data_IF_232746379879
#
_entry.id   IF_232746379879
#
_cell.length_a   1.000
_cell.length_b   1.000
_cell.length_c   1.000
_cell.angle_alpha   90.00
_cell.angle_beta   90.00
_cell.angle_gamma   90.00
#
_symmetry.space_group_name_H-M   'P 1'
#
loop_
_entity.id
_entity.type
_entity.pdbx_description
1 polymer ?
#
# COMPACT_ATOMS: atom_id res chain seq x y z
N UNK A 1 -21.85 9.00 -17.52
CA UNK A 1 -21.79 7.97 -18.44
C UNK A 1 -23.24 7.19 -17.93
N UNK A 2 -24.31 6.78 -18.26
CA UNK A 2 -25.83 5.90 -17.93
C UNK A 2 -24.50 4.53 -17.33
N UNK A 3 -25.24 4.21 -16.13
CA UNK A 3 -24.55 2.74 -15.27
C UNK A 3 -26.20 1.91 -16.33
N UNK A 4 -25.42 0.97 -17.31
CA UNK A 4 -26.08 -0.48 -17.68
C UNK A 4 -26.73 -1.22 -16.06
N UNK A 5 -27.62 -0.68 -15.78
CA UNK A 5 -28.15 -1.42 -15.07
C UNK A 5 -28.42 -2.72 -15.58
N UNK A 6 -27.71 -3.70 -15.64
CA UNK A 6 -28.04 -5.47 -15.91
C UNK A 6 -29.16 -5.64 -15.03
N UNK A 7 -29.87 -6.49 -15.28
CA UNK A 7 -30.73 -7.54 -14.35
C UNK A 7 -29.62 -8.61 -14.22
N UNK A 8 -29.68 -9.23 -13.01
CA UNK A 8 -28.74 -10.29 -12.74
C UNK A 8 -28.39 -11.70 -13.78
N UNK A 9 -29.74 -11.81 -14.50
CA UNK A 9 -29.50 -12.88 -15.33
C UNK A 9 -29.13 -12.76 -16.38
N UNK A 10 -28.47 -10.91 -16.98
CA UNK A 10 -28.13 -10.87 -17.97
C UNK A 10 -26.49 -10.88 -17.61
N UNK A 11 -26.28 -9.96 -17.03
CA UNK A 11 -25.02 -10.15 -16.21
C UNK A 11 -24.31 -11.09 -15.54
N UNK A 12 -24.72 -12.71 -15.34
CA UNK A 12 -24.46 -13.78 -15.18
C UNK A 12 -24.28 -14.55 -16.80
N UNK A 13 -25.09 -14.01 -17.95
CA UNK A 13 -25.01 -14.44 -19.10
C UNK A 13 -23.88 -14.06 -19.73
N UNK A 14 -23.54 -12.48 -19.28
CA UNK A 14 -22.59 -12.17 -20.08
C UNK A 14 -20.79 -11.86 -19.69
N UNK A 15 -21.14 -12.74 -18.35
CA UNK A 15 -20.16 -12.96 -17.98
C UNK A 15 -19.70 -14.42 -17.90
N UNK A 16 -20.62 -15.60 -18.17
CA UNK A 16 -20.35 -16.66 -18.94
C UNK A 16 -20.28 -16.72 -20.29
N UNK A 17 -20.79 -15.80 -20.83
CA UNK A 17 -20.12 -15.45 -22.89
C UNK A 17 -18.64 -15.27 -22.24
N UNK A 18 -18.09 -14.52 -21.46
CA UNK A 18 -16.89 -13.44 -21.84
C UNK A 18 -15.88 -15.00 -21.29
N UNK A 19 -16.69 -15.61 -20.20
CA UNK A 19 -15.53 -16.88 -19.98
C UNK A 19 -15.21 -17.32 -20.87
N UNK A 20 -15.94 -18.22 -21.58
CA UNK A 20 -16.25 -18.88 -22.92
C UNK A 20 -15.36 -18.24 -23.88
N UNK A 21 -15.71 -17.36 -24.31
CA UNK A 21 -14.95 -16.80 -25.08
C UNK A 21 -13.38 -16.28 -25.20
N UNK A 22 -12.71 -16.27 -23.60
CA UNK A 22 -11.52 -16.45 -23.26
C UNK A 22 -11.24 -17.45 -23.86
N UNK A 23 -11.47 -18.31 -22.64
CA UNK A 23 -11.27 -19.64 -22.97
C UNK A 23 -10.73 -20.81 -24.54
N UNK A 24 -12.11 -20.10 -25.25
CA UNK A 24 -12.45 -20.72 -26.42
C UNK A 24 -11.32 -20.10 -27.56
N UNK A 25 -11.84 -18.71 -28.06
CA UNK A 25 -11.18 -18.06 -28.47
C UNK A 25 -10.21 -17.08 -28.05
N UNK A 26 -9.36 -17.44 -27.89
CA UNK A 26 -8.80 -16.35 -26.30
C UNK A 26 -7.65 -14.88 -27.82
N UNK A 27 -7.81 -15.15 -29.29
CA UNK A 27 -7.18 -14.30 -30.11
C UNK A 27 -8.60 -13.11 -30.48
N UNK A 28 -9.87 -13.53 -30.31
CA UNK A 28 -10.76 -13.16 -30.47
C UNK A 28 -11.15 -11.94 -29.88
N UNK A 29 -11.16 -12.89 -28.39
CA UNK A 29 -11.38 -11.89 -27.26
C UNK A 29 -10.14 -10.75 -26.84
N UNK A 30 -8.79 -10.39 -27.18
CA UNK A 30 -7.90 -9.86 -27.07
C UNK A 30 -8.33 -8.76 -27.79
N UNK A 31 -8.42 -9.08 -29.48
CA UNK A 31 -9.26 -8.40 -30.70
C UNK A 31 -10.72 -7.65 -30.05
N UNK A 32 -11.36 -8.16 -29.71
CA UNK A 32 -12.72 -7.32 -29.20
C UNK A 32 -12.01 -6.16 -28.49
N UNK A 33 -11.14 -6.81 -27.10
CA UNK A 33 -10.99 -5.93 -26.18
C UNK A 33 -10.34 -4.75 -26.39
N UNK A 34 -9.62 -4.88 -27.26
CA UNK A 34 -8.62 -3.87 -27.75
C UNK A 34 -9.38 -2.54 -28.91
N UNK A 35 -10.64 -3.36 -29.31
CA UNK A 35 -11.75 -2.74 -30.25
C UNK A 35 -11.83 -1.87 -29.73
N UNK A 36 -12.80 -2.16 -28.66
CA UNK A 36 -13.35 -1.76 -27.79
C UNK A 36 -13.34 -2.04 -25.78
N UNK A 37 -12.67 -1.14 -25.66
CA UNK A 37 -11.89 -1.21 -24.44
C UNK A 37 -12.74 -1.10 -23.28
N UNK A 38 -14.16 -0.19 -23.33
CA UNK A 38 -15.40 -0.19 -23.01
C UNK A 38 -16.08 -1.84 -21.99
N UNK A 39 -16.01 -2.73 -22.57
CA UNK A 39 -16.20 -4.11 -23.10
C UNK A 39 -15.58 -4.63 -21.74
N UNK A 40 -14.58 -4.03 -21.23
CA UNK A 40 -13.95 -4.41 -19.82
C UNK A 40 -14.52 -4.11 -18.63
N UNK A 41 -15.71 -2.92 -18.90
CA UNK A 41 -16.84 -2.90 -17.97
C UNK A 41 -17.33 -4.07 -17.59
N UNK A 42 -17.71 -4.92 -18.50
CA UNK A 42 -18.68 -6.26 -19.15
C UNK A 42 -18.14 -7.52 -18.22
N UNK A 43 -16.55 -8.18 -18.28
CA UNK A 43 -16.25 -9.20 -17.74
C UNK A 43 -16.81 -9.35 -16.57
N UNK A 44 -16.92 -8.65 -15.42
CA UNK A 44 -17.32 -9.02 -14.25
C UNK A 44 -15.73 -9.55 -13.26
N UNK A 45 -16.01 -10.25 -12.32
CA UNK A 45 -15.25 -10.90 -11.40
C UNK A 45 -14.65 -11.95 -12.55
N UNK A 46 -14.82 -12.99 -12.26
CA UNK A 46 -14.45 -13.77 -13.17
C UNK A 46 -14.11 -13.96 -14.65
N UNK A 47 -15.18 -13.46 -15.66
CA UNK A 47 -14.36 -12.71 -16.66
C UNK A 47 -13.12 -12.00 -16.76
N UNK A 48 -12.50 -10.93 -15.57
CA UNK A 48 -11.29 -10.54 -15.41
C UNK A 48 -10.27 -12.19 -14.46
N UNK A 49 -10.57 -12.96 -13.84
CA UNK A 49 -9.68 -13.67 -13.33
C UNK A 49 -9.38 -14.28 -14.91
N UNK A 50 -10.63 -15.21 -15.71
CA UNK A 50 -10.15 -15.69 -16.85
C UNK A 50 -9.13 -15.12 -17.80
N UNK A 51 -9.30 -13.92 -17.85
CA UNK A 51 -8.97 -12.80 -18.64
C UNK A 51 -7.16 -13.31 -18.18
N UNK A 52 -6.65 -12.72 -17.25
CA UNK A 52 -5.77 -12.39 -16.31
C UNK A 52 -4.89 -14.33 -16.42
N UNK A 53 -5.34 -15.10 -16.05
CA UNK A 53 -4.94 -16.60 -16.09
C UNK A 53 -4.98 -16.78 -17.35
N UNK A 54 -5.42 -16.74 -18.82
CA UNK A 54 -4.94 -16.92 -19.65
C UNK A 54 -4.13 -16.53 -20.89
N UNK A 55 -3.83 -14.98 -20.33
CA UNK A 55 -2.75 -14.11 -21.02
C UNK A 55 -1.81 -13.94 -20.27
N UNK A 56 -1.93 -13.56 -18.87
CA UNK A 56 -0.64 -13.31 -17.89
C UNK A 56 0.19 -12.20 -18.35
N UNK A 57 1.57 -12.15 -18.01
CA UNK A 57 2.42 -11.02 -18.48
C UNK A 57 2.24 -10.21 -20.18
N UNK A 58 1.74 -10.68 -20.95
CA UNK A 58 0.99 -10.27 -22.30
C UNK A 58 -0.31 -8.75 -22.07
N UNK A 59 -0.43 -9.30 -20.94
CA UNK A 59 -1.44 -8.05 -20.29
C UNK A 59 -0.79 -6.73 -20.58
N UNK A 60 0.65 -6.86 -19.42
CA UNK A 60 1.15 -5.53 -19.30
C UNK A 60 1.16 -4.84 -20.51
N UNK A 61 1.10 -5.17 -21.68
CA UNK A 61 1.02 -4.55 -22.99
C UNK A 61 -0.01 -4.53 -23.79
N UNK A 62 -0.86 -4.66 -23.17
CA UNK A 62 -2.41 -4.40 -23.61
C UNK A 62 -3.14 -3.15 -23.96
N UNK A 63 -3.27 -2.59 -25.02
CA UNK A 63 -3.37 -1.49 -25.18
C UNK A 63 -4.89 -0.78 -24.21
N UNK A 64 -5.57 -1.71 -24.25
CA UNK A 64 -7.48 -1.96 -23.34
C UNK A 64 -7.15 -1.66 -21.67
N UNK A 65 -5.46 -2.07 -21.39
CA UNK A 65 -5.35 -2.19 -19.93
C UNK A 65 -4.44 -0.83 -19.55
N UNK A 66 -3.69 0.14 -20.63
CA UNK A 66 -3.21 1.10 -20.55
C UNK A 66 -4.13 2.21 -19.09
N UNK A 67 -3.40 2.53 -18.39
CA UNK A 67 -4.12 2.82 -17.01
C UNK A 67 -5.04 4.29 -17.28
N UNK A 68 -4.23 5.33 -18.04
CA UNK A 68 -4.95 6.41 -18.48
C UNK A 68 -6.46 5.62 -19.42
N UNK A 69 -6.99 5.23 -19.54
CA UNK A 69 -7.43 4.51 -20.45
C UNK A 69 -8.57 3.46 -19.51
N UNK A 70 -8.32 3.22 -18.27
CA UNK A 70 -9.26 2.99 -17.14
C UNK A 70 -10.43 3.41 -16.41
N UNK A 71 -10.45 4.77 -16.64
CA UNK A 71 -11.68 6.05 -16.23
C UNK A 71 -13.07 5.67 -16.70
N UNK A 72 -13.28 4.58 -17.81
CA UNK A 72 -14.82 4.22 -18.01
C UNK A 72 -15.20 3.32 -16.90
N UNK A 73 -14.13 2.45 -16.46
CA UNK A 73 -14.44 0.92 -15.24
C UNK A 73 -15.15 1.60 -14.08
N UNK A 74 -15.79 0.82 -13.51
CA UNK A 74 -16.33 0.85 -12.26
C UNK A 74 -15.32 0.30 -10.89
N UNK A 75 -15.12 1.67 -9.99
CA UNK A 75 -14.66 1.93 -8.75
C UNK A 75 -13.55 0.02 -8.65
N UNK A 76 -15.02 -1.17 -8.33
CA UNK A 76 -14.58 -1.75 -7.66
C UNK A 76 -13.64 -2.94 -9.15
N UNK A 77 -14.03 -3.10 -10.21
CA UNK A 77 -13.67 -3.68 -11.18
C UNK A 77 -12.08 -2.71 -11.38
N UNK A 78 -12.39 -1.55 -11.84
CA UNK A 78 -10.70 -0.85 -11.59
C UNK A 78 -9.86 -1.17 -10.83
N UNK A 79 -9.96 -1.48 -9.44
CA UNK A 79 -9.21 -1.79 -8.51
C UNK A 79 -8.78 -2.95 -8.34
N UNK A 80 -9.82 -4.27 -8.69
CA UNK A 80 -9.42 -5.52 -9.35
C UNK A 80 -8.22 -5.95 -9.96
N UNK A 81 -8.70 -4.94 -11.08
CA UNK A 81 -7.75 -5.12 -12.58
C UNK A 81 -6.18 -4.16 -12.06
N UNK A 82 -6.44 -3.19 -11.57
CA UNK A 82 -5.22 -2.47 -11.06
C UNK A 82 -4.28 -3.50 -9.88
N UNK A 83 -5.20 -4.32 -9.09
CA UNK A 83 -4.50 -5.67 -7.95
C UNK A 83 -3.71 -6.32 -9.07
N UNK A 84 -4.91 -6.97 -10.02
CA UNK A 84 -4.24 -7.98 -10.98
C UNK A 84 -2.79 -7.51 -12.50
N UNK A 85 -2.88 -6.42 -12.19
CA UNK A 85 -1.69 -5.73 -12.57
C UNK A 85 -0.50 -5.59 -12.60
N UNK A 86 -0.70 -5.13 -10.87
CA UNK A 86 0.46 -5.07 -10.07
C UNK A 86 0.98 -6.60 -9.55
N UNK A 87 -0.19 -7.42 -9.65
CA UNK A 87 0.24 -8.82 -9.41
C UNK A 87 1.30 -9.49 -10.33
N UNK A 88 1.33 -9.07 -11.54
CA UNK A 88 2.09 -9.48 -12.99
C UNK A 88 3.42 -8.34 -12.57
N UNK A 89 3.60 -7.51 -12.83
CA UNK A 89 4.84 -6.54 -12.37
C UNK A 89 4.02 -5.56 -11.65
N UNK A 90 4.80 -5.52 -10.45
CA UNK A 90 4.85 -4.60 -9.67
C UNK A 90 5.43 -3.30 -10.09
N UNK A 91 7.15 -3.52 -10.25
CA UNK A 91 7.95 -2.54 -10.65
C UNK A 91 7.51 -1.74 -12.06
N UNK A 92 7.13 -2.23 -12.76
CA UNK A 92 6.49 -1.35 -13.95
C UNK A 92 4.87 -1.03 -13.68
N UNK A 93 4.49 -1.00 -13.02
CA UNK A 93 3.11 -0.60 -12.98
C UNK A 93 3.33 0.69 -11.15
N UNK A 94 4.22 0.73 -11.00
CA UNK A 94 4.81 1.39 -10.30
C UNK A 94 5.31 2.68 -10.93
N UNK A 95 6.21 2.07 -11.49
CA UNK A 95 6.66 3.90 -13.11
C UNK A 95 5.32 4.19 -13.80
N UNK A 96 4.40 3.22 -14.78
CA UNK A 96 3.32 3.89 -14.70
C UNK A 96 2.43 4.87 -14.26
N UNK A 97 2.37 4.34 -12.93
CA UNK A 97 1.40 5.17 -11.95
C UNK A 97 2.27 6.52 -11.51
N UNK A 98 3.10 6.56 -11.24
CA UNK A 98 4.07 8.11 -11.52
C UNK A 98 4.20 8.50 -11.95
N UNK A 99 4.27 8.01 -13.25
CA UNK A 99 4.17 8.72 -14.67
C UNK A 99 2.88 9.37 -14.97
N UNK A 100 1.48 9.04 -14.48
CA UNK A 100 0.21 10.48 -14.71
C UNK A 100 0.60 11.35 -13.99
N UNK A 101 -0.38 12.28 -14.67
CA UNK A 101 -0.73 13.54 -14.31
C UNK A 101 -0.74 13.82 -12.88
N UNK A 102 -0.50 14.72 -11.99
CA UNK A 102 -0.74 14.69 -10.33
C UNK A 102 -2.29 15.04 -10.22
N UNK A 103 -2.89 15.42 -11.34
CA UNK A 103 -4.41 15.74 -10.98
C UNK A 103 -5.44 14.76 -11.60
N UNK A 104 -4.39 13.43 -12.27
CA UNK A 104 -5.08 12.17 -12.83
C UNK A 104 -5.82 11.54 -11.49
N UNK A 105 -7.13 11.72 -11.56
CA UNK A 105 -7.97 10.82 -10.80
C UNK A 105 -7.45 9.25 -10.20
N UNK A 106 -6.85 8.45 -11.15
CA UNK A 106 -6.60 7.23 -11.38
C UNK A 106 -5.45 6.98 -10.44
N UNK A 107 -4.25 8.65 -10.44
CA UNK A 107 -3.31 8.34 -9.75
C UNK A 107 -3.37 7.90 -8.37
N UNK A 108 -4.21 8.54 -7.50
CA UNK A 108 -4.43 8.31 -6.14
C UNK A 108 -4.86 6.81 -5.80
N UNK A 109 -5.66 6.31 -6.72
CA UNK A 109 -5.80 4.98 -6.93
C UNK A 109 -4.71 3.81 -6.84
N UNK A 110 -3.99 4.38 -7.83
CA UNK A 110 -2.66 3.89 -7.95
C UNK A 110 -2.19 3.91 -7.48
N UNK A 111 -1.52 4.86 -6.62
CA UNK A 111 -0.97 4.89 -5.69
C UNK A 111 -0.98 3.75 -4.44
N UNK A 112 -2.67 4.16 -3.90
CA UNK A 112 -2.45 2.98 -2.90
C UNK A 112 -2.17 1.64 -3.67
N UNK A 113 -2.86 1.00 -4.57
CA UNK A 113 -2.16 -0.01 -5.14
C UNK A 113 -0.50 -0.57 -4.97
N UNK A 114 -0.01 0.74 -5.20
CA UNK A 114 1.53 0.71 -5.21
C UNK A 114 2.12 0.38 -3.94
N UNK A 115 1.45 0.87 -2.77
CA UNK A 115 1.88 0.69 -1.82
C UNK A 115 1.65 -0.36 -1.04
N UNK A 116 -0.07 -1.18 -1.14
CA UNK A 116 -0.64 -2.73 -1.37
C UNK A 116 0.54 -3.61 -1.51
N UNK A 117 1.18 -3.43 -3.19
CA UNK A 117 1.89 -4.51 -3.67
C UNK A 117 3.14 -4.46 -3.05
N UNK A 118 3.86 -3.49 -2.50
CA UNK A 118 4.93 -3.49 -1.60
C UNK A 118 4.93 -3.64 -0.58
N UNK A 119 3.89 -3.04 0.42
CA UNK A 119 3.52 -3.73 1.54
C UNK A 119 3.93 -5.20 1.45
N UNK A 120 3.22 -5.83 0.52
CA UNK A 120 2.97 -7.58 0.86
C UNK A 120 4.49 -7.95 0.76
N UNK A 121 4.95 -7.73 -0.30
CA UNK A 121 6.35 -8.44 -0.78
C UNK A 121 7.71 -7.56 0.29
N UNK A 122 7.61 -6.74 1.11
CA UNK A 122 8.90 -5.62 1.79
C UNK A 122 8.02 -5.26 2.54
N UNK A 123 7.75 -5.86 4.31
CA UNK A 123 7.05 -5.05 5.40
C UNK A 123 7.99 -4.47 5.83
N UNK A 124 8.55 -3.06 6.24
CA UNK A 124 9.08 -2.57 7.52
C UNK A 124 9.66 -1.65 6.80
N UNK A 125 11.01 -1.51 6.91
CA UNK A 125 12.21 -0.27 6.69
C UNK A 125 12.05 -0.66 4.95
N UNK A 126 12.45 -1.85 4.31
CA UNK A 126 13.05 -1.34 3.28
C UNK A 126 11.48 -1.14 1.99
N UNK A 127 10.35 -1.23 2.68
CA UNK A 127 8.78 -0.50 2.08
C UNK A 127 9.59 0.84 2.08
N UNK A 128 9.75 1.92 3.68
CA UNK A 128 10.12 3.33 3.75
C UNK A 128 11.42 3.48 2.70
N UNK A 129 12.75 2.94 2.55
CA UNK A 129 13.41 3.24 1.77
C UNK A 129 12.54 3.59 0.10
N UNK A 130 12.02 2.71 -0.17
CA UNK A 130 11.43 2.72 -1.57
C UNK A 130 10.64 3.49 -1.56
N UNK A 131 9.69 4.06 -0.69
CA UNK A 131 8.75 4.63 -0.69
C UNK A 131 9.31 5.88 -1.32
N UNK A 132 10.40 5.98 -0.09
CA UNK A 132 10.84 7.61 0.33
C UNK A 132 11.83 7.95 -0.92
N UNK A 133 12.69 6.84 -2.02
CA UNK A 133 13.16 6.89 -3.15
C UNK A 133 12.27 7.20 -3.73
N UNK A 134 11.33 7.38 -3.64
CA UNK A 134 10.61 7.74 -5.44
C UNK A 134 10.41 9.73 -5.14
N UNK A 135 10.66 9.78 -3.57
CA UNK A 135 10.08 11.21 -3.35
C UNK A 135 9.06 12.02 -3.94
N UNK A 136 8.02 11.27 -4.39
CA UNK A 136 6.12 11.46 -5.16
C UNK A 136 5.58 12.16 -3.86
N UNK A 137 5.09 13.56 -3.79
CA UNK A 137 4.52 14.30 -3.11
C UNK A 137 3.12 13.67 -2.87
N UNK A 138 2.18 13.04 -3.59
CA UNK A 138 1.37 12.42 -3.44
C UNK A 138 1.56 11.27 -2.67
N UNK A 139 2.31 10.17 -3.03
CA UNK A 139 2.27 9.27 -2.18
C UNK A 139 2.79 9.88 -0.53
N UNK A 140 4.05 10.57 -0.28
CA UNK A 140 4.21 11.12 0.47
C UNK A 140 3.19 11.87 1.67
N UNK A 141 2.09 12.31 0.99
CA UNK A 141 0.92 12.62 1.47
C UNK A 141 0.00 11.29 2.01
N UNK A 142 -0.25 10.34 1.18
CA UNK A 142 -0.97 9.10 1.50
C UNK A 142 -0.48 7.99 2.27
N UNK A 143 1.38 8.35 2.84
CA UNK A 143 2.19 7.72 4.12
C UNK A 143 2.08 8.35 4.70
N UNK A 144 2.17 9.37 4.95
CA UNK A 144 1.58 10.69 6.04
C UNK A 144 0.39 10.10 6.51
N UNK A 145 -0.53 10.20 6.13
CA UNK A 145 -2.43 10.09 6.35
C UNK A 145 -2.49 8.59 6.80
N UNK A 146 -2.05 7.63 6.01
CA UNK A 146 -2.33 6.22 6.14
C UNK A 146 -1.56 5.56 7.21
N UNK A 147 -0.04 6.31 7.35
CA UNK A 147 0.82 5.26 8.52
C UNK A 147 0.46 4.21 9.65
N UNK A 148 -0.78 4.69 10.15
CA UNK A 148 -1.90 4.06 10.42
C UNK A 148 -2.17 2.61 10.08
N UNK A 149 -2.16 2.07 8.86
CA UNK A 149 -2.63 0.85 8.36
C UNK A 149 -1.52 -0.17 7.67
N UNK A 150 -0.01 0.85 8.00
CA UNK A 150 0.78 -0.06 7.40
C UNK A 150 1.06 -1.23 8.87
N UNK A 151 1.68 -3.00 8.52
CA UNK A 151 1.95 -3.62 9.74
C UNK A 151 3.72 -3.70 9.09
N UNK A 152 4.55 -3.84 10.63
CA UNK A 152 5.77 -3.39 10.90
C UNK A 152 6.05 -4.24 11.68
N UNK A 153 6.95 -5.48 11.17
CA UNK A 153 7.87 -6.65 12.10
C UNK A 153 8.17 -6.17 13.38
N UNK A 154 9.53 -4.50 13.35
CA UNK A 154 9.96 -4.11 14.20
C UNK A 154 9.71 -2.74 14.02
N UNK A 155 9.50 -2.05 15.20
CA UNK A 155 9.11 -1.01 15.41
C UNK A 155 10.32 0.21 16.02
N UNK A 156 11.47 -0.76 16.27
CA UNK A 156 12.47 -0.08 16.57
C UNK A 156 13.38 -0.16 15.69
N UNK A 157 13.67 -0.79 14.49
CA UNK A 157 14.68 -0.59 13.26
C UNK A 157 13.67 0.71 12.25
N UNK A 158 12.09 0.71 12.09
CA UNK A 158 11.53 1.92 11.75
C UNK A 158 11.60 3.09 12.27
N UNK A 159 11.82 3.50 14.65
CA UNK A 159 12.01 4.41 14.60
C UNK A 159 13.47 4.95 14.26
N UNK A 160 14.71 4.18 14.28
CA UNK A 160 15.88 4.45 14.05
C UNK A 160 15.99 4.54 12.58
N UNK A 161 15.57 4.20 11.51
CA UNK A 161 15.35 4.69 10.16
C UNK A 161 14.90 6.23 10.15
N UNK A 162 13.71 6.47 10.49
CA UNK A 162 13.06 7.99 10.78
C UNK A 162 13.89 8.47 11.30
N UNK A 163 14.70 8.15 12.49
CA UNK A 163 15.81 9.49 12.32
C UNK A 163 16.75 9.91 12.04
N UNK A 164 17.45 8.43 11.21
CA UNK A 164 18.39 8.72 10.61
C UNK A 164 18.52 9.00 9.64
N UNK A 165 17.32 8.97 8.54
CA UNK A 165 16.95 8.73 7.27
C UNK A 165 16.20 9.44 6.54
N UNK A 166 14.95 10.00 7.44
CA UNK A 166 13.85 10.43 6.90
C UNK A 166 14.33 12.11 6.85
N UNK A 167 14.76 12.72 6.92
CA UNK A 167 15.33 14.61 6.28
C UNK A 167 14.48 14.70 5.46
N UNK A 168 13.50 14.40 4.91
CA UNK A 168 12.22 15.31 4.09
C UNK A 168 10.84 15.19 5.14
N UNK A 169 10.77 14.29 6.06
CA UNK A 169 10.05 14.16 7.44
C UNK A 169 8.64 14.01 7.04
N UNK A 170 8.75 12.88 6.10
CA UNK A 170 8.04 12.27 5.05
C UNK A 170 6.76 11.22 6.67
N UNK A 171 7.92 10.35 7.47
CA UNK A 171 7.36 9.86 8.62
C UNK A 171 7.48 10.10 9.92
N UNK A 172 8.06 10.97 10.02
CA UNK A 172 8.44 11.98 10.78
C UNK A 172 7.22 12.14 12.26
N UNK A 173 5.94 12.64 12.16
CA UNK A 173 4.80 12.79 12.35
C UNK A 173 4.20 11.71 13.09
N UNK A 174 4.59 10.69 12.82
CA UNK A 174 4.62 9.03 13.14
C UNK A 174 5.40 8.53 14.45
N UNK A 175 6.81 9.48 14.82
CA UNK A 175 7.58 8.46 16.01
C UNK A 175 6.91 8.36 16.92
N UNK A 176 6.19 9.43 17.72
CA UNK A 176 5.42 9.44 19.14
C UNK A 176 4.56 7.94 18.93
N UNK A 177 3.68 7.59 18.04
CA UNK A 177 3.16 6.45 17.84
C UNK A 177 3.88 5.23 17.95
N UNK A 178 5.12 4.83 17.06
CA UNK A 178 5.59 3.97 17.07
C UNK A 178 6.81 3.95 18.43
N UNK A 179 6.61 4.98 19.22
CA UNK A 179 7.36 5.14 20.67
C UNK A 179 6.13 4.42 21.78
N UNK A 180 5.29 4.75 21.32
CA UNK A 180 4.08 3.90 22.63
C UNK A 180 4.16 2.33 22.09
N UNK A 181 4.24 2.13 20.89
CA UNK A 181 3.84 0.86 20.45
C UNK A 181 4.89 -0.15 21.21
N UNK A 182 6.11 0.37 20.88
CA UNK A 182 7.82 -0.09 21.10
C UNK A 182 7.26 -0.19 22.28
N UNK A 183 7.08 0.37 23.37
CA UNK A 183 7.11 0.76 24.31
C UNK A 183 6.34 -0.55 25.31
N UNK A 184 5.11 -0.68 24.74
CA UNK A 184 4.13 -1.15 24.71
C UNK A 184 4.14 -3.31 24.48
N UNK A 185 5.08 -2.98 23.91
CA UNK A 185 5.23 -4.39 23.11
C UNK A 185 6.53 -5.04 24.00
N UNK A 186 7.45 -4.49 24.38
CA UNK A 186 8.76 -4.91 24.58
C UNK A 186 8.57 -4.69 26.48
N UNK A 187 9.86 -5.50 26.91
CA UNK A 187 10.11 -5.70 28.34
C UNK A 187 10.74 -4.19 28.56
N UNK A 188 10.87 -3.35 29.84
CA UNK A 188 11.70 -2.45 30.59
C UNK A 188 12.55 -2.66 30.26
N UNK A 189 13.32 -3.73 30.55
CA UNK A 189 15.03 -3.40 30.25
C UNK A 189 15.16 -3.53 28.95
N UNK A 190 14.38 -4.13 27.88
CA UNK A 190 14.52 -3.80 26.35
C UNK A 190 14.23 -2.28 25.99
N UNK A 191 13.42 -1.72 26.46
CA UNK A 191 13.19 -0.06 26.33
C UNK A 191 14.39 1.16 26.18
N UNK A 192 14.79 0.29 27.68
CA UNK A 192 16.07 1.37 28.69
C UNK A 192 17.19 1.48 27.52
N UNK A 193 17.44 -0.41 27.06
CA UNK A 193 18.31 -0.20 25.89
C UNK A 193 18.20 0.49 24.89
N UNK A 194 17.14 0.31 24.12
CA UNK A 194 16.88 1.31 23.02
C UNK A 194 17.47 3.05 23.46
N UNK A 195 16.64 3.11 24.37
CA UNK A 195 17.01 4.90 24.76
C UNK A 195 18.60 5.01 25.18
N UNK A 196 19.53 3.82 25.77
CA UNK A 196 20.28 4.01 25.68
C UNK A 196 21.58 4.06 24.87
N UNK A 197 20.78 3.11 23.57
CA UNK A 197 21.55 3.47 22.40
C UNK A 197 21.52 4.41 21.03
N UNK A 198 20.10 5.48 21.86
CA UNK A 198 20.31 6.94 21.38
C UNK A 198 19.60 6.82 20.40
N UNK A 199 18.18 5.83 20.39
CA UNK A 199 17.16 5.62 19.63
C UNK A 199 16.24 6.59 20.15
N UNK A 200 15.74 7.69 19.37
CA UNK A 200 14.84 8.46 19.77
C UNK A 200 14.11 8.66 21.31
N UNK A 201 15.38 8.97 21.96
CA UNK A 201 15.17 8.72 23.77
C UNK A 201 14.22 9.29 23.97
N UNK A 202 14.22 10.71 24.10
CA UNK A 202 13.40 11.80 24.31
C UNK A 202 11.55 11.15 24.63
N UNK A 203 11.01 10.66 23.18
CA UNK A 203 10.14 10.25 22.93
C UNK A 203 9.79 8.55 23.19
N UNK A 204 10.87 7.88 23.61
CA UNK A 204 10.61 6.19 23.95
C UNK A 204 10.60 6.98 25.70
N UNK A 205 11.60 8.10 26.33
CA UNK A 205 11.15 8.14 28.03
C UNK A 205 9.59 8.40 28.15
N UNK A 206 8.78 9.13 27.22
CA UNK A 206 7.95 10.05 27.29
C UNK A 206 6.55 9.35 27.20
N UNK A 207 7.21 7.74 26.23
CA UNK A 207 5.96 7.09 26.27
C UNK A 207 5.95 6.08 27.51
N UNK A 208 7.38 5.57 27.89
CA UNK A 208 7.49 4.91 29.18
C UNK A 208 7.13 5.76 30.10
N UNK A 209 6.95 6.56 30.14
CA UNK A 209 6.54 7.71 30.99
C UNK A 209 4.92 7.52 31.27
N UNK A 210 4.40 7.87 30.54
CA UNK A 210 2.78 7.95 30.28
C UNK A 210 2.47 6.19 30.54
N UNK A 211 3.15 5.66 30.23
CA UNK A 211 2.51 4.33 30.48
C UNK A 211 2.41 3.90 31.82
N UNK A 212 3.52 4.34 32.52
CA UNK A 212 3.99 3.56 33.80
C UNK A 212 3.02 4.11 34.96
N UNK A 213 3.06 5.05 35.33
CA UNK A 213 2.09 5.84 35.97
C UNK A 213 3.09 5.86 37.35
N UNK A 214 2.56 6.23 38.29
CA UNK A 214 3.31 6.15 39.82
C UNK A 214 3.08 4.55 40.21
N UNK A 215 3.37 3.46 41.11
CA UNK A 215 4.73 3.13 40.56
C UNK A 215 5.13 1.79 41.19
N UNK A 216 6.15 1.08 40.51
CA UNK A 216 6.76 -0.20 40.95
C UNK A 216 7.94 0.07 41.18
N UNK A 217 9.14 -0.77 42.01
CA UNK A 217 9.96 -0.48 42.39
C UNK A 217 11.19 -0.61 40.56
N UNK A 218 10.77 -1.54 40.25
CA UNK A 218 11.39 -1.84 39.20
C UNK A 218 11.22 -0.08 38.11
N UNK A 219 10.47 0.31 37.96
CA UNK A 219 10.17 1.25 36.99
C UNK A 219 11.18 2.97 37.91
N UNK A 220 10.91 2.67 39.10
CA UNK A 220 11.59 3.90 39.84
C UNK A 220 13.21 4.09 39.48
N UNK A 221 14.16 2.96 38.97
CA UNK A 221 15.33 2.93 38.55
C UNK A 221 15.16 4.07 37.09
N UNK A 222 14.43 3.27 36.75
CA UNK A 222 14.16 3.85 34.95
C UNK A 222 14.09 5.08 35.23
N UNK A 223 12.90 5.36 35.74
CA UNK A 223 12.25 6.75 36.10
C UNK A 223 13.19 7.70 36.42
N UNK A 224 14.56 7.33 37.37
CA UNK A 224 15.72 8.17 37.76
C UNK A 224 16.92 8.04 37.25
N UNK A 225 16.71 6.79 35.79
CA UNK A 225 17.85 6.97 34.88
C UNK A 225 16.92 8.31 33.74
N UNK A 226 16.24 8.15 33.37
CA UNK A 226 15.35 8.54 32.65
C UNK A 226 15.61 10.63 32.90
N UNK A 227 15.69 10.76 34.10
CA UNK A 227 15.77 12.19 34.17
C UNK A 227 17.02 13.05 34.39
N UNK A 228 18.05 11.64 34.43
CA UNK A 228 19.50 12.25 34.36
C UNK A 228 19.80 12.63 33.37
N UNK A 229 19.24 12.27 32.12
CA UNK A 229 19.21 12.54 31.16
C UNK A 229 18.79 13.57 29.76
N UNK A 230 17.82 14.39 30.32
CA UNK A 230 17.75 15.34 29.98
C UNK A 230 18.49 16.83 29.97
#
# INVERSE_FOLDING_TARGET
MPEILLSAEEAEALQAYWVTLIQQQPQEALMQLNSEPELLGTLGPRGLEALFDQFGDALLQADFLQLERMDHLQPQLRDKTLEQLFGLDSELMTDRVLALAQDNPLRQQGLYSVIDARQSSQPGVEFMEFAYGLQDPQLNELLREDYGNFEFADPLAQMEWIQHRDYLGVFTPQLDRLARQAVSSHSMEQVQAFIEAGVYPSQLASAAQARLGERSASNQQLWDWLQDRR
#
